data_IF_182476649085
#
_entry.id   IF_182476649085
#
_cell.length_a   1.000
_cell.length_b   1.000
_cell.length_c   1.000
_cell.angle_alpha   90.00
_cell.angle_beta   90.00
_cell.angle_gamma   90.00
#
_symmetry.space_group_name_H-M   'P 1'
#
loop_
_entity.id
_entity.type
_entity.pdbx_description
1 polymer ?
#
# COMPACT_ATOMS: atom_id res chain seq x y z
N UNK A 1 4.20 0.29 -26.59
CA UNK A 1 3.37 1.39 -26.42
C UNK A 1 2.97 2.32 -27.65
N UNK A 2 1.53 2.49 -28.00
CA UNK A 2 1.71 3.61 -28.94
C UNK A 2 1.80 5.32 -28.51
N UNK A 3 1.72 6.20 -29.38
CA UNK A 3 1.45 7.20 -29.50
C UNK A 3 0.33 8.14 -28.49
N UNK A 4 -0.95 7.56 -28.55
CA UNK A 4 -1.69 8.20 -27.91
C UNK A 4 -1.70 7.62 -26.29
N UNK A 5 -1.65 6.39 -26.38
CA UNK A 5 -1.37 6.03 -25.02
C UNK A 5 -0.21 6.70 -24.06
N UNK A 6 1.41 6.88 -25.11
CA UNK A 6 2.21 7.51 -24.10
C UNK A 6 1.75 9.19 -24.23
N UNK A 7 0.55 9.97 -24.95
CA UNK A 7 0.35 11.31 -24.40
C UNK A 7 -0.57 11.25 -23.33
N UNK A 8 -1.24 9.91 -23.36
CA UNK A 8 -2.47 10.34 -22.14
C UNK A 8 -1.64 10.17 -20.81
N UNK A 9 0.09 9.35 -20.69
CA UNK A 9 0.72 9.61 -19.81
C UNK A 9 1.32 10.58 -19.42
N UNK A 10 1.61 11.46 -20.49
CA UNK A 10 2.18 12.88 -20.21
C UNK A 10 1.11 13.76 -19.32
N UNK A 11 -0.09 13.78 -19.97
CA UNK A 11 -0.97 14.17 -19.51
C UNK A 11 -1.44 13.94 -18.15
N UNK A 12 -1.75 13.09 -17.73
CA UNK A 12 -2.00 12.33 -16.13
C UNK A 12 -0.86 13.08 -15.24
N UNK A 13 0.64 12.91 -15.55
CA UNK A 13 1.42 13.46 -15.26
C UNK A 13 1.67 14.96 -14.97
N UNK A 14 0.75 15.45 -15.83
CA UNK A 14 0.65 17.26 -16.14
C UNK A 14 0.01 17.60 -14.91
N UNK A 15 -1.56 16.99 -15.07
CA UNK A 15 -2.52 17.12 -13.84
C UNK A 15 -1.73 16.67 -12.80
N UNK A 16 -0.86 15.94 -11.99
CA UNK A 16 -0.63 15.48 -11.27
C UNK A 16 0.41 16.68 -10.12
N UNK A 17 1.03 17.32 -10.96
CA UNK A 17 1.57 18.43 -10.56
C UNK A 17 1.67 19.97 -11.05
N UNK A 18 0.73 20.20 -12.26
CA UNK A 18 0.47 21.53 -12.39
C UNK A 18 -0.76 21.45 -11.50
N UNK A 19 -0.85 23.04 -11.41
CA UNK A 19 -2.27 23.76 -11.61
C UNK A 19 -3.29 23.59 -12.74
N UNK A 20 -4.59 23.30 -12.64
CA UNK A 20 -5.59 23.98 -13.80
C UNK A 20 -5.38 24.80 -14.40
N UNK A 21 -4.69 25.68 -13.85
CA UNK A 21 -4.37 26.86 -14.61
C UNK A 21 -3.10 27.28 -14.99
N UNK A 22 -2.57 26.56 -14.81
CA UNK A 22 -1.01 26.50 -15.73
C UNK A 22 -0.92 26.87 -17.01
N UNK A 23 -0.01 27.89 -17.26
CA UNK A 23 0.16 28.51 -18.52
C UNK A 23 1.40 27.72 -19.40
N UNK A 24 1.19 27.42 -20.50
CA UNK A 24 2.18 26.91 -21.44
C UNK A 24 4.03 27.12 -21.16
N UNK A 25 4.49 27.88 -20.52
CA UNK A 25 5.84 27.96 -20.42
C UNK A 25 6.01 26.99 -18.83
N UNK A 26 4.99 27.39 -18.15
CA UNK A 26 5.28 25.72 -16.84
C UNK A 26 4.74 24.37 -17.18
N UNK A 27 4.13 24.17 -18.34
CA UNK A 27 3.65 22.89 -18.90
C UNK A 27 5.34 22.29 -19.72
N UNK A 28 5.58 23.45 -20.42
CA UNK A 28 6.77 23.06 -21.16
C UNK A 28 8.12 22.71 -20.24
N UNK A 29 8.18 23.83 -19.48
CA UNK A 29 9.23 23.39 -18.37
C UNK A 29 9.28 21.62 -17.51
N UNK A 30 7.70 21.58 -16.86
CA UNK A 30 7.63 20.67 -16.47
C UNK A 30 8.06 19.00 -17.75
N UNK A 31 7.71 19.07 -18.88
CA UNK A 31 7.95 18.27 -19.80
C UNK A 31 9.47 18.54 -20.23
N UNK A 32 9.62 19.12 -20.07
CA UNK A 32 11.36 19.24 -20.60
C UNK A 32 12.09 18.37 -19.32
N UNK A 33 11.60 18.51 -18.22
CA UNK A 33 12.51 18.23 -17.11
C UNK A 33 12.31 16.60 -16.90
N UNK A 34 11.39 15.94 -17.61
CA UNK A 34 11.09 14.53 -16.78
C UNK A 34 11.99 13.70 -17.92
N UNK A 35 12.94 12.35 -17.16
CA UNK A 35 13.21 11.33 -17.49
C UNK A 35 12.50 10.67 -18.88
N UNK A 36 12.29 10.89 -20.06
CA UNK A 36 11.26 10.37 -20.47
C UNK A 36 11.90 8.76 -20.88
N UNK A 37 13.11 8.54 -20.94
CA UNK A 37 13.67 6.98 -21.65
C UNK A 37 13.61 6.45 -20.21
N UNK A 38 13.34 6.72 -18.76
CA UNK A 38 13.35 5.93 -17.85
C UNK A 38 11.48 5.70 -17.37
N UNK A 39 10.59 6.69 -17.85
CA UNK A 39 9.86 6.84 -18.58
C UNK A 39 9.07 5.44 -19.13
N UNK A 40 9.82 5.88 -20.40
CA UNK A 40 8.87 4.46 -21.26
C UNK A 40 9.23 3.26 -20.87
N UNK A 41 10.98 3.61 -20.35
CA UNK A 41 10.72 1.50 -19.78
C UNK A 41 9.99 1.24 -18.45
N UNK A 42 9.47 2.05 -17.53
CA UNK A 42 8.71 1.83 -16.49
C UNK A 42 7.34 1.18 -17.10
N UNK A 43 6.38 2.05 -18.33
CA UNK A 43 5.49 2.04 -18.66
C UNK A 43 5.54 0.61 -19.26
N UNK A 44 6.57 0.57 -20.18
CA UNK A 44 6.71 -0.95 -21.01
C UNK A 44 6.90 -2.25 -20.27
N UNK A 45 7.48 -1.52 -19.03
CA UNK A 45 7.77 -3.32 -18.09
C UNK A 45 6.59 -3.28 -17.59
N UNK A 46 5.41 -2.06 -17.18
CA UNK A 46 4.44 -2.05 -16.54
C UNK A 46 3.29 -2.71 -17.34
N UNK A 47 3.30 -2.47 -18.58
CA UNK A 47 2.66 -3.29 -19.57
C UNK A 47 2.69 -4.60 -19.79
N UNK A 48 3.85 -5.43 -19.08
CA UNK A 48 4.00 -6.82 -19.40
C UNK A 48 5.47 -7.31 -20.73
N UNK A 49 6.22 -5.78 -21.30
CA UNK A 49 7.02 -5.82 -21.89
C UNK A 49 7.82 -6.66 -21.91
N UNK A 50 8.03 -8.28 -22.19
CA UNK A 50 9.09 -8.74 -21.59
C UNK A 50 10.90 -8.21 -22.33
N UNK A 51 11.28 -7.87 -23.35
CA UNK A 51 12.41 -6.91 -24.25
C UNK A 51 12.58 -5.43 -22.87
N UNK A 52 11.90 -5.10 -22.69
CA UNK A 52 12.03 -3.85 -21.59
C UNK A 52 12.22 -4.27 -20.26
N UNK A 53 11.45 -5.46 -19.68
CA UNK A 53 11.79 -5.97 -18.86
C UNK A 53 13.20 -7.03 -18.82
N UNK A 54 14.03 -7.09 -19.60
CA UNK A 54 15.49 -7.91 -20.29
C UNK A 54 15.93 -6.13 -20.23
N UNK A 55 15.82 -4.80 -20.54
CA UNK A 55 16.48 -3.92 -20.45
C UNK A 55 16.78 -3.04 -19.09
N UNK A 56 15.36 -3.39 -17.88
CA UNK A 56 15.58 -3.04 -16.84
C UNK A 56 16.11 -4.06 -15.89
N UNK A 57 16.45 -5.36 -16.15
CA UNK A 57 17.25 -6.08 -15.45
C UNK A 57 18.47 -6.09 -15.71
N UNK A 58 19.14 -5.57 -16.92
CA UNK A 58 20.27 -5.00 -16.92
C UNK A 58 21.00 -3.87 -16.12
N UNK A 59 19.87 -2.98 -16.85
CA UNK A 59 20.50 -1.80 -15.65
C UNK A 59 19.98 -1.76 -14.02
N UNK A 60 19.09 -2.32 -14.04
CA UNK A 60 18.47 -1.86 -12.42
C UNK A 60 19.52 -3.48 -11.26
N UNK A 61 19.20 -4.22 -11.49
CA UNK A 61 19.38 -5.79 -11.13
C UNK A 61 20.86 -5.28 -9.72
N UNK A 62 21.77 -5.32 -10.09
CA UNK A 62 22.79 -5.01 -8.90
C UNK A 62 22.59 -3.55 -8.40
N UNK A 63 21.64 -2.19 -8.95
CA UNK A 63 21.70 -1.49 -7.85
C UNK A 63 20.38 -1.68 -6.92
N UNK A 64 19.62 -2.37 -7.56
CA UNK A 64 18.36 -2.75 -6.08
C UNK A 64 19.19 -3.65 -4.96
N UNK A 65 20.09 -4.72 -5.66
CA UNK A 65 21.14 -5.78 -5.05
C UNK A 65 21.66 -4.51 -4.12
N UNK A 66 22.28 -3.80 -4.28
CA UNK A 66 23.39 -2.63 -3.21
C UNK A 66 22.53 -2.62 -2.56
N UNK A 67 21.40 -1.56 -2.93
CA UNK A 67 20.21 -0.76 -2.01
C UNK A 67 19.77 -1.75 -0.93
N UNK A 68 19.23 -2.96 -1.42
CA UNK A 68 18.81 -3.92 -0.41
C UNK A 68 19.82 -4.12 0.66
N UNK A 69 21.10 -4.40 0.23
CA UNK A 69 22.09 -4.93 1.16
C UNK A 69 23.20 -3.63 2.10
N UNK A 70 22.21 -2.42 1.82
CA UNK A 70 22.64 -1.04 2.19
C UNK A 70 21.61 -0.86 3.53
N UNK A 71 20.51 -1.60 3.28
CA UNK A 71 19.15 -1.15 4.10
C UNK A 71 19.16 -2.62 5.06
N UNK A 72 19.84 -3.83 4.72
CA UNK A 72 19.28 -4.80 5.52
C UNK A 72 20.65 -5.20 6.12
N UNK A 73 22.13 -5.13 5.75
CA UNK A 73 23.23 -5.02 6.48
C UNK A 73 23.60 -6.95 6.18
N UNK A 74 23.07 -7.84 5.60
CA UNK A 74 22.74 -8.93 5.90
C UNK A 74 22.66 -9.06 4.10
N UNK A 75 23.39 -10.00 3.37
CA UNK A 75 23.44 -10.67 2.03
C UNK A 75 22.23 -11.12 1.67
N UNK A 76 21.91 -12.52 2.70
CA UNK A 76 20.52 -13.14 2.34
C UNK A 76 19.28 -12.09 2.29
N UNK A 77 19.55 -11.71 3.07
CA UNK A 77 18.18 -10.54 3.66
C UNK A 77 18.14 -9.40 2.83
N UNK A 78 19.44 -9.12 1.73
CA UNK A 78 19.38 -8.24 0.63
C UNK A 78 18.79 -9.04 -0.41
N UNK A 79 19.04 -10.08 -0.90
CA UNK A 79 18.36 -11.22 -1.91
C UNK A 79 17.07 -11.61 -1.86
N UNK A 80 16.84 -12.04 -0.42
CA UNK A 80 15.40 -11.89 -0.47
C UNK A 80 14.36 -10.45 -0.81
N UNK A 81 14.67 -9.42 0.05
CA UNK A 81 14.23 -8.19 -0.40
C UNK A 81 14.03 -7.74 -1.64
N UNK A 82 15.41 -8.04 -2.71
CA UNK A 82 15.17 -7.95 -3.86
C UNK A 82 14.49 -8.40 -4.64
N UNK A 83 14.20 -10.20 -4.33
CA UNK A 83 13.47 -11.23 -4.80
C UNK A 83 12.50 -9.98 -4.66
N UNK A 84 11.87 -9.87 -3.48
CA UNK A 84 10.37 -9.62 -3.13
C UNK A 84 9.87 -8.31 -4.10
N UNK A 85 11.22 -7.31 -4.26
CA UNK A 85 10.78 -6.26 -5.07
C UNK A 85 10.27 -6.17 -6.40
N UNK A 86 10.88 -7.31 -7.00
CA UNK A 86 10.67 -7.69 -8.55
C UNK A 86 8.93 -8.39 -8.70
N UNK A 87 8.46 -9.05 -7.81
CA UNK A 87 7.47 -9.35 -7.84
C UNK A 87 6.58 -8.16 -7.61
N UNK A 88 6.71 -7.42 -7.11
CA UNK A 88 5.69 -5.84 -6.59
C UNK A 88 5.67 -5.24 -8.01
N UNK A 89 6.60 -4.75 -8.38
CA UNK A 89 7.49 -4.16 -10.00
C UNK A 89 6.62 -5.10 -11.11
N UNK A 90 6.66 -6.24 -11.12
CA UNK A 90 5.78 -7.11 -11.84
C UNK A 90 4.78 -7.05 -11.92
N UNK A 91 3.90 -6.63 -11.12
CA UNK A 91 2.60 -6.83 -10.19
C UNK A 91 2.17 -7.97 -9.85
N UNK A 92 2.68 -8.89 -9.31
CA UNK A 92 1.71 -10.44 -9.10
C UNK A 92 1.26 -10.41 -7.91
N UNK A 93 0.72 -9.10 -7.34
CA UNK A 93 0.51 -8.99 -6.17
C UNK A 93 -1.19 -8.89 -6.25
N UNK A 94 -2.32 -9.58 -6.24
CA UNK A 94 -3.54 -9.69 -7.06
C UNK A 94 -4.13 -8.99 -6.10
N UNK A 95 -5.10 -8.02 -6.35
CA UNK A 95 -6.11 -7.28 -5.81
C UNK A 95 -7.20 -7.53 -7.01
N UNK A 96 -8.09 -8.44 -6.89
CA UNK A 96 -9.21 -8.88 -7.91
C UNK A 96 -8.57 -9.66 -9.26
N UNK A 97 -7.53 -9.75 -9.37
CA UNK A 97 -6.98 -10.91 -10.41
C UNK A 97 -6.92 -9.82 -11.31
N UNK A 98 -6.54 -8.51 -11.19
CA UNK A 98 -5.97 -7.31 -12.39
C UNK A 98 -4.30 -7.27 -11.69
N UNK A 99 -3.79 -7.56 -13.04
CA UNK A 99 -2.10 -7.37 -12.68
C UNK A 99 -1.42 -5.59 -12.34
N UNK A 100 -1.47 -5.16 -11.09
CA UNK A 100 -1.03 -4.02 -11.05
C UNK A 100 0.31 -3.81 -11.00
N UNK A 101 1.48 -3.58 -11.71
CA UNK A 101 2.72 -3.29 -11.71
C UNK A 101 2.88 -1.69 -10.78
N UNK A 102 3.58 -1.75 -10.11
CA UNK A 102 4.39 -0.51 -9.33
C UNK A 102 4.92 0.21 -9.95
N UNK A 103 5.52 -0.30 -11.12
CA UNK A 103 6.30 1.25 -12.46
C UNK A 103 5.53 1.29 -12.96
N UNK A 104 3.67 1.66 -12.71
CA UNK A 104 2.95 2.33 -13.53
C UNK A 104 2.94 3.64 -12.77
N UNK A 105 3.40 4.02 -11.12
CA UNK A 105 3.48 5.18 -10.39
C UNK A 105 4.48 5.50 -10.50
N UNK A 106 5.80 5.28 -11.11
CA UNK A 106 6.56 6.70 -11.79
C UNK A 106 6.34 7.36 -12.03
N UNK A 107 6.69 8.53 -12.15
CA UNK A 107 6.67 9.95 -12.61
C UNK A 107 7.53 10.77 -13.78
N UNK A 108 8.51 10.06 -13.45
CA UNK A 108 9.29 10.86 -14.48
C UNK A 108 10.47 12.41 -14.17
N UNK A 109 9.92 12.50 -13.09
CA UNK A 109 10.48 13.91 -11.84
C UNK A 109 11.59 13.75 -11.27
N UNK A 110 11.85 12.70 -11.16
CA UNK A 110 13.69 12.18 -10.25
C UNK A 110 13.99 10.90 -11.04
N UNK A 111 15.27 10.67 -10.82
CA UNK A 111 15.55 9.24 -11.47
C UNK A 111 14.75 7.94 -11.25
N UNK A 112 14.64 6.94 -11.93
CA UNK A 112 14.23 5.53 -11.96
C UNK A 112 14.69 5.12 -10.74
N UNK A 113 15.95 5.13 -10.32
CA UNK A 113 16.97 4.41 -9.73
C UNK A 113 16.44 5.44 -8.04
N UNK A 114 16.34 6.47 -8.05
CA UNK A 114 15.77 6.96 -6.60
C UNK A 114 14.97 6.77 -6.51
N UNK A 115 13.91 6.64 -7.25
CA UNK A 115 12.47 6.35 -6.90
C UNK A 115 12.45 4.85 -6.31
N UNK A 116 12.73 3.86 -7.56
CA UNK A 116 13.25 2.32 -6.53
C UNK A 116 13.91 2.32 -5.37
N UNK A 117 15.03 3.11 -4.91
CA UNK A 117 15.34 3.11 -3.49
C UNK A 117 14.37 3.20 -2.50
N UNK A 118 13.66 4.31 -3.02
CA UNK A 118 12.23 4.76 -2.25
C UNK A 118 11.60 3.27 -1.76
N UNK A 119 11.20 2.82 -3.02
CA UNK A 119 10.44 1.48 -2.85
C UNK A 119 10.70 1.03 -2.15
N UNK A 120 11.98 0.29 -2.40
CA UNK A 120 12.52 -0.85 -1.09
C UNK A 120 12.98 -0.40 0.20
N UNK A 121 12.55 0.97 0.42
CA UNK A 121 12.84 1.85 1.60
C UNK A 121 11.61 1.46 2.57
N UNK A 122 10.51 2.19 1.81
CA UNK A 122 9.10 1.40 2.18
C UNK A 122 8.59 0.33 2.45
N UNK A 123 9.15 -0.60 1.38
CA UNK A 123 8.66 -2.30 1.71
C UNK A 123 9.44 -2.58 2.84
N UNK A 124 11.02 -2.74 3.36
CA UNK A 124 11.37 -2.64 4.44
C UNK A 124 10.71 -2.52 5.68
N UNK A 125 10.56 -1.06 5.70
CA UNK A 125 9.51 -0.30 6.81
C UNK A 125 8.15 -1.24 6.79
N UNK A 126 7.33 -1.41 5.57
CA UNK A 126 5.91 -2.33 5.99
C UNK A 126 6.46 -3.45 6.38
N UNK A 127 7.58 -4.60 5.77
CA UNK A 127 8.23 -5.77 6.49
C UNK A 127 7.86 -5.95 7.67
N UNK A 128 8.73 -4.79 8.07
CA UNK A 128 9.40 -4.75 9.57
C UNK A 128 7.69 -4.58 10.41
N UNK A 129 6.58 -3.65 9.91
CA UNK A 129 5.67 -3.35 11.07
C UNK A 129 4.47 -4.41 10.08
N UNK A 130 4.87 -5.62 9.45
CA UNK A 130 4.03 -6.54 9.51
C UNK A 130 4.71 -7.50 10.30
N UNK A 131 5.71 -7.97 10.63
CA UNK A 131 6.84 -8.75 11.68
C UNK A 131 6.16 -8.83 12.96
N UNK A 132 6.21 -7.13 13.21
CA UNK A 132 5.95 -6.46 14.43
C UNK A 132 4.61 -6.71 14.97
N UNK A 133 3.42 -6.39 14.43
CA UNK A 133 2.15 -6.67 14.55
C UNK A 133 1.91 -8.08 15.06
N UNK A 134 2.39 -8.78 14.15
CA UNK A 134 2.14 -10.46 14.43
C UNK A 134 3.45 -10.67 15.53
N UNK A 135 4.44 -10.32 15.54
CA UNK A 135 4.87 -10.99 17.29
C UNK A 135 3.88 -10.19 17.99
N UNK A 136 3.53 -9.23 18.48
CA UNK A 136 2.51 -8.28 18.82
C UNK A 136 1.83 -9.19 19.60
N UNK A 137 0.51 -9.93 17.97
CA UNK A 137 -0.16 -11.30 18.33
C UNK A 137 -0.09 -12.25 19.01
N UNK A 138 1.10 -12.38 18.51
CA UNK A 138 1.50 -14.10 19.12
C UNK A 138 1.91 -13.60 20.96
N UNK A 139 2.67 -12.31 21.19
CA UNK A 139 3.04 -12.15 22.44
C UNK A 139 1.69 -11.74 23.26
N UNK A 140 0.88 -11.46 22.41
CA UNK A 140 -0.58 -11.14 23.43
C UNK A 140 -1.22 -12.15 23.68
N UNK A 141 -1.16 -13.44 22.33
CA UNK A 141 -1.58 -14.48 22.59
C UNK A 141 -0.77 -15.87 23.61
N UNK A 142 0.59 -15.69 24.08
CA UNK A 142 1.58 -16.41 24.97
C UNK A 142 1.47 -15.41 26.48
N UNK A 143 1.04 -14.49 26.33
CA UNK A 143 0.39 -13.43 27.48
C UNK A 143 -0.55 -14.01 28.25
N UNK A 144 -1.32 -14.58 27.19
CA UNK A 144 -2.38 -15.57 27.77
C UNK A 144 -3.39 -14.32 27.94
N UNK A 145 -3.90 -13.41 27.00
CA UNK A 145 -4.99 -12.51 26.31
C UNK A 145 -5.60 -13.90 25.29
N UNK A 146 -6.28 -14.18 25.59
CA UNK A 146 -7.25 -14.85 24.52
C UNK A 146 -7.96 -13.94 24.75
N UNK A 147 -8.71 -13.32 23.47
CA UNK A 147 -9.53 -12.56 23.07
C UNK A 147 -11.11 -13.56 23.47
N UNK A 148 -11.29 -12.45 24.38
CA UNK A 148 -12.61 -13.08 25.48
C UNK A 148 -13.42 -13.42 24.32
N UNK A 149 -13.87 -14.61 24.29
CA UNK A 149 -15.50 -15.30 23.70
C UNK A 149 -16.30 -14.71 24.44
N UNK A 150 -16.98 -14.02 23.96
CA UNK A 150 -18.86 -13.46 24.37
C UNK A 150 -19.16 -14.88 24.21
N UNK A 151 -19.23 -15.29 25.66
CA UNK A 151 -19.32 -16.04 26.61
C UNK A 151 -21.29 -15.68 26.29
N UNK A 152 -21.77 -16.43 25.55
CA UNK A 152 -23.70 -15.68 25.72
C UNK A 152 -24.05 -16.12 27.15
N UNK A 153 -24.36 -14.64 28.11
CA UNK A 153 -24.88 -14.98 29.28
C UNK A 153 -25.78 -15.86 29.26
N UNK A 154 -25.17 -16.51 30.30
CA UNK A 154 -26.47 -17.59 30.66
C UNK A 154 -28.06 -16.71 30.74
N UNK A 155 -28.75 -16.94 29.98
CA UNK A 155 -30.41 -16.54 30.56
C UNK A 155 -30.72 -16.15 31.48
N UNK A 156 -31.02 -14.99 31.69
CA UNK A 156 -31.34 -14.40 33.14
C UNK A 156 -32.73 -14.91 32.85
N UNK A 157 -33.16 -16.16 33.98
CA UNK A 157 -34.36 -16.17 33.99
C UNK A 157 -34.40 -15.24 34.93
N UNK A 158 -35.86 -14.16 34.38
CA UNK A 158 -36.23 -13.09 34.55
C UNK A 158 -37.67 -13.94 35.90
N UNK A 159 -37.77 -13.65 37.33
CA UNK A 159 -38.89 -14.16 37.78
C UNK A 159 -39.72 -13.17 37.08
N UNK A 160 -41.17 -13.32 36.55
CA UNK A 160 -41.97 -12.26 36.36
C UNK A 160 -42.61 -11.69 37.33
N UNK A 161 -42.33 -12.19 38.74
CA UNK A 161 -42.76 -11.25 39.66
C UNK A 161 -41.97 -9.45 39.68
N UNK A 162 -40.97 -9.95 39.17
CA UNK A 162 -39.78 -8.39 39.19
C UNK A 162 -40.29 -7.84 37.79
N UNK A 163 -40.90 -7.96 36.89
CA UNK A 163 -41.64 -7.29 35.79
C UNK A 163 -42.96 -6.65 36.32
N UNK A 164 -43.37 -7.34 36.97
CA UNK A 164 -44.95 -6.99 37.83
C UNK A 164 -44.23 -5.76 38.98
N UNK A 165 -43.71 -5.96 39.61
CA UNK A 165 -43.62 -4.85 40.57
C UNK A 165 -42.24 -3.59 40.14
N UNK A 166 -41.96 -3.60 38.90
CA UNK A 166 -41.46 -2.45 37.83
C UNK A 166 -42.12 -2.05 37.62
N UNK A 167 -43.63 -2.09 37.00
CA UNK A 167 -44.64 -2.02 36.13
C UNK A 167 -45.73 -0.92 37.40
N UNK A 168 -45.58 -1.47 38.49
CA UNK A 168 -46.65 -0.99 39.80
C UNK A 168 -45.42 0.40 40.28
N UNK A 169 -44.10 0.43 40.74
CA UNK A 169 -43.84 1.33 40.64
C UNK A 169 -43.30 2.53 39.74
N UNK A 170 -43.47 2.20 38.50
CA UNK A 170 -43.60 3.41 37.46
C UNK A 170 -44.93 3.97 37.14
N UNK A 171 -45.96 2.90 37.53
CA UNK A 171 -47.78 3.52 37.59
C UNK A 171 -47.67 4.83 38.94
N UNK A 172 -46.93 4.83 39.71
CA UNK A 172 -47.08 4.70 41.29
C UNK A 172 -46.13 6.72 41.19
N UNK A 173 -45.55 6.40 40.32
CA UNK A 173 -45.31 8.08 39.89
C UNK A 173 -46.06 8.92 39.21
N UNK A 174 -46.61 9.87 39.84
CA UNK A 174 -47.00 11.06 39.32
C UNK A 174 -46.93 11.90 38.32
N UNK A 175 -47.33 12.30 37.07
CA UNK A 175 -46.84 12.80 35.97
C UNK A 175 -45.91 14.04 35.54
N UNK A 176 -44.92 14.63 37.30
CA UNK A 176 -44.21 15.50 37.04
C UNK A 176 -42.99 15.22 37.07
N UNK A 177 -42.69 13.44 36.71
CA UNK A 177 -41.01 12.97 36.69
C UNK A 177 -41.56 11.76 35.59
N UNK A 178 -42.17 12.05 34.03
CA UNK A 178 -41.84 11.27 32.84
C UNK A 178 -41.61 12.47 31.85
#
# INVERSE_FOLDING_TARGET
>A
MDLAQFSAILIAIAEKYLSPDAKEPEVRELYLSLRIEELVLSRCCASGNESAWQDFMLRYREKLHDTALSITKDDSKARELAGSIYADLYGTGNREGQRVSKLSYYSARGSLEGWLRTVLAQRQVNDYRRRRNTVSLDEEEEAGRQVAVVVPEPEAVVDPRLSVATGAALAALSGEER
#
